data_IF_273542575961
#
_entry.id   IF_273542575961
#
_cell.length_a   1.000
_cell.length_b   1.000
_cell.length_c   1.000
_cell.angle_alpha   90.00
_cell.angle_beta   90.00
_cell.angle_gamma   90.00
#
_symmetry.space_group_name_H-M   'P 1'
#
loop_
_entity.id
_entity.type
_entity.pdbx_description
1 polymer ?
#
# COMPACT_ATOMS: atom_id res chain seq x y z
N UNK A 1 -15.62 27.28 -9.46
CA UNK A 1 -14.88 26.05 -8.64
C UNK A 1 -13.95 26.49 -8.16
N UNK A 2 -13.81 26.39 -6.52
CA UNK A 2 -12.30 26.58 -6.05
C UNK A 2 -12.02 24.85 -5.72
N UNK A 3 -11.24 25.52 -6.22
CA UNK A 3 -10.02 23.44 -6.39
C UNK A 3 -9.72 22.97 -5.21
N UNK A 4 -10.19 21.77 -5.42
CA UNK A 4 -10.25 20.88 -4.21
C UNK A 4 -8.79 20.44 -3.97
N UNK A 5 -7.92 20.45 -2.75
CA UNK A 5 -6.64 20.27 -2.50
C UNK A 5 -6.75 18.73 -1.61
N UNK A 6 -6.95 17.90 -2.00
CA UNK A 6 -6.61 16.55 -1.07
C UNK A 6 -5.29 16.55 -0.29
N UNK A 7 -6.12 16.00 0.93
CA UNK A 7 -4.08 16.18 1.81
C UNK A 7 -4.10 14.43 1.97
N UNK A 8 -5.15 13.45 1.37
CA UNK A 8 -4.54 12.11 1.33
C UNK A 8 -5.33 11.34 -0.23
N UNK A 9 -3.55 10.43 0.04
CA UNK A 9 -3.94 9.47 -1.21
C UNK A 9 -4.64 8.36 -0.88
N UNK A 10 -5.63 7.74 -1.03
CA UNK A 10 -5.92 6.38 -1.26
C UNK A 10 -6.04 5.84 -2.09
N UNK A 11 -5.42 4.46 -1.97
CA UNK A 11 -4.97 3.11 -2.57
C UNK A 11 -5.65 1.89 -2.12
N UNK A 12 -6.66 1.76 -2.33
CA UNK A 12 -8.02 0.84 -1.91
C UNK A 12 -7.94 -0.69 -2.96
N UNK A 13 -9.03 -1.29 -2.80
CA UNK A 13 -9.77 -2.73 -3.37
C UNK A 13 -10.76 -1.85 -3.91
N UNK A 14 -11.15 -2.73 -5.16
CA UNK A 14 -12.00 -2.71 -6.27
C UNK A 14 -12.97 -3.46 -5.93
N UNK A 15 -12.80 -4.32 -4.89
CA UNK A 15 -14.39 -5.22 -4.33
C UNK A 15 -14.92 -4.68 -2.88
N UNK A 16 -13.98 -3.40 -2.50
CA UNK A 16 -14.09 -2.80 -1.04
C UNK A 16 -15.79 -1.97 -1.37
N UNK A 17 -16.60 -2.58 -0.44
CA UNK A 17 -18.55 -2.27 -0.61
C UNK A 17 -18.53 -1.05 0.25
N UNK A 18 -17.96 -0.13 0.64
CA UNK A 18 -17.94 1.06 1.09
C UNK A 18 -17.19 2.08 0.51
N UNK A 19 -17.46 3.37 0.19
CA UNK A 19 -17.10 4.52 -0.12
C UNK A 19 -16.29 4.63 1.23
N UNK A 20 -14.62 5.28 0.76
CA UNK A 20 -13.46 5.30 1.26
C UNK A 20 -13.50 6.69 2.35
N UNK A 21 -14.16 7.37 1.34
CA UNK A 21 -14.98 8.95 2.08
C UNK A 21 -15.63 8.62 3.45
N UNK A 22 -16.97 7.79 3.25
CA UNK A 22 -17.73 7.57 4.39
C UNK A 22 -16.56 6.14 5.80
N UNK A 23 -15.72 5.91 5.33
CA UNK A 23 -15.07 4.63 5.82
C UNK A 23 -13.96 5.24 6.54
N UNK A 24 -13.41 6.53 6.47
CA UNK A 24 -12.30 7.58 6.39
C UNK A 24 -12.97 8.89 7.66
N UNK A 25 -14.49 8.68 7.64
CA UNK A 25 -15.03 9.90 7.93
C UNK A 25 -14.43 11.39 7.19
N UNK A 26 -14.16 11.21 5.93
CA UNK A 26 -13.59 12.25 5.12
C UNK A 26 -14.69 12.74 3.89
N UNK A 27 -14.44 13.69 3.63
CA UNK A 27 -15.14 14.73 2.11
C UNK A 27 -14.53 14.04 0.70
N UNK A 28 -15.13 14.62 -0.13
CA UNK A 28 -14.54 14.02 -1.55
C UNK A 28 -13.50 14.80 -1.72
N UNK A 29 -13.49 16.60 -1.27
CA UNK A 29 -12.36 17.22 -1.39
C UNK A 29 -10.79 16.90 -0.90
N UNK A 30 -11.37 15.93 0.19
CA UNK A 30 -9.65 15.66 1.00
C UNK A 30 -9.49 14.37 0.42
N UNK A 31 -9.73 13.48 -0.01
CA UNK A 31 -8.95 12.55 -0.34
C UNK A 31 -8.72 12.28 -2.04
N UNK A 32 -7.88 11.85 -2.52
CA UNK A 32 -7.65 11.06 -4.04
C UNK A 32 -7.83 9.82 -3.98
N UNK A 33 -8.43 9.47 -4.71
CA UNK A 33 -8.50 7.92 -4.56
C UNK A 33 -8.27 7.06 -5.76
N UNK A 34 -7.66 5.75 -5.59
CA UNK A 34 -7.18 4.85 -6.67
C UNK A 34 -7.61 3.47 -6.27
N UNK A 35 -8.51 2.58 -6.93
CA UNK A 35 -8.89 1.38 -6.85
C UNK A 35 -8.19 0.65 -7.61
N UNK A 36 -7.69 -1.05 -7.41
CA UNK A 36 -7.78 -1.91 -8.02
C UNK A 36 -7.76 -3.13 -7.33
N UNK A 37 -8.04 -4.21 -8.21
CA UNK A 37 -8.02 -5.39 -7.34
C UNK A 37 -7.22 -6.17 -6.78
N UNK A 38 -7.58 -6.07 -4.93
CA UNK A 38 -6.58 -6.20 -4.01
C UNK A 38 -5.54 -5.10 -3.49
N UNK A 39 -5.96 -4.28 -3.91
CA UNK A 39 -5.03 -2.66 -3.70
C UNK A 39 -4.08 -2.89 -3.84
N UNK A 40 -3.38 -3.07 -5.14
CA UNK A 40 -1.88 -3.56 -5.45
C UNK A 40 -1.11 -2.43 -5.70
N UNK A 41 0.00 -2.29 -5.36
CA UNK A 41 1.64 -1.52 -5.95
C UNK A 41 2.32 -2.14 -6.75
N UNK A 42 2.32 -1.77 -7.77
CA UNK A 42 3.12 -2.70 -8.80
C UNK A 42 3.91 -1.58 -9.10
N UNK A 43 5.62 -1.90 -9.28
CA UNK A 43 6.19 -0.77 -10.07
C UNK A 43 6.10 -1.06 -11.52
N UNK A 44 5.34 -1.27 -11.97
CA UNK A 44 5.61 -1.48 -13.36
C UNK A 44 3.94 -1.18 -13.94
N UNK A 45 2.82 -1.01 -13.24
CA UNK A 45 1.85 -0.08 -13.17
C UNK A 45 1.78 1.15 -13.34
N UNK A 46 1.92 1.64 -14.34
CA UNK A 46 2.05 2.71 -15.14
C UNK A 46 0.38 3.71 -14.74
N UNK A 47 -0.84 2.97 -14.51
CA UNK A 47 -1.83 3.27 -14.00
C UNK A 47 -1.88 3.87 -12.76
N UNK A 48 -1.28 2.92 -11.98
CA UNK A 48 -1.07 3.58 -10.14
C UNK A 48 0.08 4.40 -10.43
N UNK A 49 1.03 4.58 -10.95
CA UNK A 49 2.47 5.31 -11.17
C UNK A 49 1.79 6.56 -11.41
N UNK A 50 1.04 7.01 -12.50
CA UNK A 50 0.69 8.04 -13.14
C UNK A 50 -0.17 9.08 -11.51
N UNK A 51 -0.84 8.33 -10.95
CA UNK A 51 -1.71 8.71 -9.89
C UNK A 51 -0.99 9.56 -8.72
N UNK A 52 -0.01 8.75 -8.21
CA UNK A 52 0.85 9.04 -6.99
C UNK A 52 1.96 9.40 -7.25
N UNK A 53 2.27 9.81 -8.80
CA UNK A 53 3.10 11.47 -9.10
C UNK A 53 2.26 12.48 -9.32
N UNK A 54 0.85 12.36 -10.14
CA UNK A 54 0.22 13.50 -9.97
C UNK A 54 -0.52 13.83 -8.22
N UNK A 55 -0.58 12.80 -7.21
CA UNK A 55 -1.13 13.12 -5.99
C UNK A 55 0.12 13.84 -5.48
N UNK A 56 1.49 13.30 -5.51
CA UNK A 56 2.51 13.68 -4.50
C UNK A 56 3.21 15.28 -5.09
N UNK A 57 3.02 15.30 -6.84
CA UNK A 57 3.84 16.30 -7.21
C UNK A 57 2.67 17.11 -7.18
N UNK A 58 1.90 17.46 -7.97
CA UNK A 58 0.49 18.54 -8.74
C UNK A 58 -0.11 18.73 -7.34
N UNK A 59 -0.67 17.73 -6.48
CA UNK A 59 -1.60 17.73 -5.37
C UNK A 59 -1.10 18.21 -3.94
N UNK A 60 0.21 17.85 -3.63
CA UNK A 60 0.96 17.74 -2.47
C UNK A 60 0.17 16.84 -1.53
N UNK A 61 -0.18 15.60 -1.81
CA UNK A 61 -0.66 15.33 -0.79
C UNK A 61 0.01 15.19 0.49
N UNK A 62 -0.20 14.81 1.94
CA UNK A 62 0.57 14.50 2.84
C UNK A 62 0.56 13.17 3.38
N UNK A 63 -0.42 12.71 3.21
CA UNK A 63 -0.30 10.89 3.22
C UNK A 63 -1.11 10.16 2.26
N UNK A 64 -0.03 9.03 2.31
CA UNK A 64 -0.68 7.99 1.70
C UNK A 64 -1.06 6.60 2.32
N UNK A 65 -2.10 5.64 1.78
CA UNK A 65 -3.01 5.28 2.65
C UNK A 65 -3.10 4.13 2.09
N UNK A 66 -2.56 2.98 1.80
CA UNK A 66 -3.02 1.33 0.98
C UNK A 66 -3.83 1.04 2.33
N UNK A 67 -5.16 0.78 1.45
CA UNK A 67 -6.54 0.25 2.35
C UNK A 67 -6.67 -1.08 2.41
N UNK A 68 -6.25 -1.97 2.56
CA UNK A 68 -6.74 -3.49 2.35
C UNK A 68 -8.38 -3.58 3.32
N UNK A 69 -8.51 -5.22 3.21
CA UNK A 69 -10.07 -5.23 3.73
C UNK A 69 -9.71 -6.63 3.80
N UNK A 70 -10.43 -7.18 4.98
CA UNK A 70 -10.79 -8.54 5.58
C UNK A 70 -11.72 -9.31 4.34
N UNK A 71 -11.28 -10.75 4.31
CA UNK A 71 -12.33 -11.56 3.10
C UNK A 71 -12.34 -10.82 1.30
N UNK A 72 -11.10 -10.42 0.99
CA UNK A 72 -11.15 -9.80 -0.16
C UNK A 72 -10.62 -10.85 -1.09
N UNK A 73 -11.42 -11.19 -1.64
CA UNK A 73 -12.01 -11.71 -3.17
C UNK A 73 -10.83 -12.35 -4.23
N UNK A 74 -9.92 -10.91 -4.18
CA UNK A 74 -8.82 -11.07 -5.08
C UNK A 74 -7.36 -11.83 -4.20
N UNK A 75 -7.32 -11.56 -3.17
CA UNK A 75 -6.78 -12.29 -1.90
C UNK A 75 -6.75 -13.69 -1.84
N UNK A 76 -8.13 -13.75 -1.56
CA UNK A 76 -8.32 -15.32 -1.86
C UNK A 76 -8.67 -16.40 -3.07
N UNK A 77 -8.45 -15.44 -3.87
CA UNK A 77 -8.30 -15.95 -5.65
C UNK A 77 -6.95 -16.44 -5.70
N UNK A 78 -5.65 -15.18 -4.59
CA UNK A 78 -4.48 -16.09 -5.19
C UNK A 78 -3.74 -16.61 -4.45
N UNK A 79 -4.55 -17.21 -3.10
CA UNK A 79 -4.25 -18.16 -2.26
C UNK A 79 -4.80 -19.35 -2.68
N UNK A 80 -5.95 -19.34 -3.08
CA UNK A 80 -6.66 -20.95 -3.73
C UNK A 80 -6.42 -21.48 -4.68
N UNK A 81 -4.84 -20.92 -5.27
CA UNK A 81 -4.38 -20.79 -6.77
C UNK A 81 -5.26 -21.40 -8.04
N UNK A 82 -6.52 -20.70 -7.71
CA UNK A 82 -7.48 -20.76 -8.99
C UNK A 82 -7.12 -20.16 -10.30
N UNK A 83 -7.34 -20.28 -11.58
CA UNK A 83 -6.96 -19.67 -12.72
C UNK A 83 -8.23 -18.66 -13.03
N UNK A 84 -7.98 -17.81 -12.93
CA UNK A 84 -9.23 -16.87 -12.94
C UNK A 84 -8.94 -15.79 -14.31
N UNK A 85 -7.65 -16.42 -15.50
CA UNK A 85 -7.43 -15.75 -16.81
C UNK A 85 -6.49 -14.37 -16.90
N UNK A 86 -6.73 -13.78 -17.02
CA UNK A 86 -6.17 -12.42 -17.24
C UNK A 86 -5.52 -11.95 -15.79
N UNK A 87 -6.59 -12.40 -15.15
CA UNK A 87 -6.32 -11.20 -13.27
C UNK A 87 -5.42 -12.51 -12.75
N UNK A 88 -5.17 -13.55 -13.05
CA UNK A 88 -4.20 -14.33 -12.21
C UNK A 88 -2.77 -14.21 -12.72
N UNK A 89 -2.80 -12.99 -13.90
CA UNK A 89 -1.37 -12.94 -13.87
C UNK A 89 -1.14 -11.14 -13.12
N UNK A 90 -2.51 -10.43 -13.04
CA UNK A 90 -2.08 -9.42 -12.08
C UNK A 90 -2.03 -10.10 -10.24
N UNK A 91 -2.55 -10.83 -10.07
CA UNK A 91 -2.19 -11.82 -8.61
C UNK A 91 -1.04 -12.47 -8.45
N UNK A 92 -0.48 -12.43 -9.10
CA UNK A 92 1.16 -13.43 -9.64
C UNK A 92 1.99 -12.26 -8.04
N UNK A 93 1.58 -10.64 -8.14
CA UNK A 93 2.18 -10.36 -6.65
C UNK A 93 2.20 -10.51 -6.04
N UNK A 94 0.66 -11.01 -5.54
CA UNK A 94 0.02 -11.48 -4.25
C UNK A 94 0.60 -12.80 -3.92
N UNK A 95 0.58 -13.67 -4.73
CA UNK A 95 1.16 -15.45 -4.29
C UNK A 95 2.90 -14.99 -4.48
N UNK A 96 3.26 -14.05 -5.01
CA UNK A 96 4.97 -13.57 -4.31
C UNK A 96 5.20 -12.94 -2.94
N UNK A 97 4.15 -12.74 -2.37
CA UNK A 97 4.22 -11.82 -1.32
C UNK A 97 4.14 -13.22 -0.23
N UNK A 98 2.88 -14.31 -0.66
CA UNK A 98 2.98 -15.42 0.21
C UNK A 98 3.94 -16.21 -0.19
N UNK A 99 5.03 -16.54 -0.98
CA UNK A 99 5.84 -16.99 -1.27
C UNK A 99 7.36 -16.49 -0.31
N UNK A 100 7.30 -15.68 -0.52
CA UNK A 100 8.53 -15.18 0.35
C UNK A 100 8.25 -15.23 1.95
N UNK A 101 6.68 -15.48 2.22
CA UNK A 101 6.33 -15.80 4.05
C UNK A 101 5.67 -17.15 4.13
N UNK A 102 6.07 -17.89 3.12
CA UNK A 102 5.38 -19.52 3.84
C UNK A 102 5.19 -20.15 4.77
N UNK A 103 6.49 -19.95 5.42
CA UNK A 103 6.98 -20.47 6.67
C UNK A 103 6.25 -19.79 7.52
N UNK A 104 6.22 -18.34 7.73
CA UNK A 104 4.99 -17.46 8.89
C UNK A 104 3.51 -18.33 8.27
N UNK A 105 3.28 -18.18 7.01
CA UNK A 105 1.99 -18.53 6.71
C UNK A 105 1.49 -20.31 6.83
N UNK A 106 2.55 -20.86 6.95
CA UNK A 106 1.98 -22.40 7.21
C UNK A 106 2.33 -22.75 8.65
N UNK A 107 3.22 -22.03 9.76
CA UNK A 107 2.72 -21.70 10.97
C UNK A 107 1.33 -21.46 11.59
N UNK A 108 0.30 -20.76 10.52
CA UNK A 108 -0.52 -20.22 11.13
C UNK A 108 -1.50 -21.23 10.97
N UNK A 109 -2.18 -22.69 11.59
CA UNK A 109 -3.53 -23.69 11.78
C UNK A 109 -4.71 -23.14 11.11
N UNK A 110 -5.36 -22.06 11.54
CA UNK A 110 -6.49 -21.52 11.55
C UNK A 110 -6.42 -20.84 9.93
N UNK A 111 -7.46 -21.07 9.02
CA UNK A 111 -7.60 -21.09 7.92
C UNK A 111 -8.36 -19.44 7.43
N UNK A 112 -8.79 -19.25 8.49
CA UNK A 112 -9.31 -17.84 8.25
C UNK A 112 -8.41 -16.72 9.18
N UNK A 113 -7.50 -17.30 10.08
CA UNK A 113 -6.61 -16.45 10.50
C UNK A 113 -5.22 -16.58 9.87
N UNK A 114 -5.53 -17.51 8.96
CA UNK A 114 -3.79 -17.42 7.82
C UNK A 114 -4.44 -16.35 6.59
N UNK A 115 -5.90 -16.30 6.22
CA UNK A 115 -6.40 -15.60 5.24
C UNK A 115 -6.25 -14.20 5.49
N UNK A 116 -6.63 -13.45 6.83
CA UNK A 116 -6.42 -12.40 7.81
C UNK A 116 -5.06 -11.88 7.65
N UNK A 117 -3.84 -12.84 7.64
CA UNK A 117 -2.38 -12.72 8.02
C UNK A 117 -1.97 -12.13 5.95
N UNK A 118 -2.53 -13.33 5.35
CA UNK A 118 -2.35 -12.96 3.98
C UNK A 118 -2.78 -11.13 3.94
N UNK A 119 -4.06 -11.06 3.94
CA UNK A 119 -4.40 -9.25 3.27
C UNK A 119 -3.77 -8.44 4.12
N UNK A 120 -3.40 -9.09 5.76
CA UNK A 120 -2.54 -7.84 6.36
C UNK A 120 -1.22 -7.63 5.48
N UNK A 121 -0.53 -9.10 5.18
CA UNK A 121 1.13 -9.30 4.07
C UNK A 121 0.89 -8.28 3.18
N UNK A 122 -0.04 -8.43 2.44
CA UNK A 122 -0.49 -8.08 1.23
C UNK A 122 -0.13 -6.18 1.54
N UNK A 123 -1.03 -6.03 2.14
CA UNK A 123 -1.21 -4.18 2.62
C UNK A 123 0.35 -3.43 3.26
N UNK A 124 1.49 -4.85 3.93
CA UNK A 124 2.38 -4.24 4.32
C UNK A 124 3.40 -4.35 3.20
N UNK A 125 3.69 -5.42 1.92
CA UNK A 125 3.97 -5.27 1.02
C UNK A 125 3.91 -4.44 -0.11
N UNK A 126 3.18 -3.74 -0.28
CA UNK A 126 2.21 -2.53 -1.14
C UNK A 126 2.70 -1.28 -0.46
N UNK A 127 2.46 -1.33 0.95
CA UNK A 127 3.16 0.01 1.84
C UNK A 127 5.06 0.14 1.40
N UNK A 128 5.50 -0.89 1.71
CA UNK A 128 7.03 -1.15 0.70
C UNK A 128 7.09 -1.06 -0.47
N UNK A 129 6.06 -1.39 -1.14
CA UNK A 129 6.44 -0.82 -2.22
C UNK A 129 6.40 1.17 -2.68
N UNK A 130 5.37 1.22 -2.27
CA UNK A 130 5.41 2.64 -1.79
C UNK A 130 6.60 3.38 -1.49
N UNK A 131 6.73 2.62 -0.07
CA UNK A 131 8.35 3.21 0.24
C UNK A 131 9.69 3.40 -0.56
N UNK A 132 9.70 2.03 -1.41
CA UNK A 132 11.05 2.08 -2.45
C UNK A 132 10.50 2.92 -3.81
N UNK A 133 9.26 3.23 -3.96
CA UNK A 133 8.96 4.63 -5.23
C UNK A 133 10.13 6.11 -5.20
N UNK A 134 11.03 5.63 -6.25
CA UNK A 134 11.08 7.22 -6.26
C UNK A 134 10.85 8.17 -6.18
N UNK A 135 9.37 8.53 -6.49
CA UNK A 135 8.65 9.73 -6.45
C UNK A 135 8.63 9.84 -5.18
N UNK A 136 8.42 8.96 -4.52
CA UNK A 136 8.02 8.67 -3.07
C UNK A 136 9.25 9.67 -2.58
N UNK A 137 10.60 8.46 -2.53
CA UNK A 137 11.68 9.22 -1.79
C UNK A 137 12.14 10.27 -1.75
N UNK A 138 12.40 10.84 -3.07
CA UNK A 138 12.62 12.05 -3.34
C UNK A 138 12.21 13.05 -2.52
N UNK A 139 10.72 12.83 -2.23
CA UNK A 139 9.67 14.12 -1.69
C UNK A 139 10.07 14.12 -0.34
N UNK A 140 9.99 12.74 -0.01
CA UNK A 140 10.37 12.51 1.35
C UNK A 140 11.48 12.90 2.23
N UNK A 141 12.70 12.76 0.92
CA UNK A 141 13.97 13.66 1.97
C UNK A 141 13.57 15.19 1.67
N UNK A 142 13.35 15.64 0.75
CA UNK A 142 12.92 17.12 0.33
C UNK A 142 12.37 17.65 1.59
N UNK A 143 11.15 16.87 2.03
CA UNK A 143 9.71 17.64 3.00
C UNK A 143 9.13 16.70 3.66
N UNK A 144 10.28 15.25 3.92
CA UNK A 144 9.64 14.52 4.72
C UNK A 144 8.14 14.04 4.95
N UNK A 145 7.54 14.15 3.64
CA UNK A 145 6.28 13.60 3.11
C UNK A 145 6.17 12.69 1.39
N UNK A 146 5.43 12.54 1.41
CA UNK A 146 3.86 12.00 2.31
C UNK A 146 4.41 11.08 2.85
N UNK A 147 3.26 10.87 4.48
CA UNK A 147 4.06 9.49 5.26
C UNK A 147 2.98 8.67 4.39
N UNK A 148 3.39 7.33 4.88
CA UNK A 148 2.64 6.19 4.42
C UNK A 148 1.32 5.28 5.75
N UNK A 149 0.45 4.43 5.50
CA UNK A 149 -0.25 4.25 6.12
C UNK A 149 -0.60 3.01 5.81
N UNK A 150 -0.71 1.89 6.40
CA UNK A 150 -1.74 0.69 6.25
C UNK A 150 -2.21 0.50 6.90
N UNK A 151 -3.75 -0.04 6.28
CA UNK A 151 -5.11 0.10 7.42
C UNK A 151 -5.52 -1.06 6.29
N UNK A 152 -6.25 -2.02 7.46
CA UNK A 152 -7.29 -3.05 6.69
C UNK A 152 -8.53 -2.27 7.82
N UNK A 153 -9.82 -2.84 6.64
CA UNK A 153 -11.27 -2.69 7.24
C UNK A 153 -11.44 -4.54 7.13
N UNK A 154 -12.32 -4.38 8.43
CA UNK A 154 -12.82 -5.02 8.53
C UNK A 154 -14.27 -4.89 8.43
N UNK A 155 -15.58 -5.35 7.22
CA UNK A 155 -16.50 -5.57 6.76
C UNK A 155 -17.86 -6.15 7.79
N UNK A 156 -16.91 -7.18 8.96
CA UNK A 156 -17.95 -7.47 9.92
C UNK A 156 -18.37 -6.97 10.99
N UNK A 157 -17.31 -6.24 11.48
CA UNK A 157 -17.54 -5.59 12.72
C UNK A 157 -17.36 -3.74 12.38
N UNK A 158 -17.25 -3.33 10.79
CA UNK A 158 -16.78 -1.90 10.92
C UNK A 158 -15.49 -0.92 11.46
N UNK A 159 -14.55 -2.07 11.88
CA UNK A 159 -13.40 -1.43 12.12
C UNK A 159 -12.29 -1.40 11.59
N UNK A 160 -11.49 -0.21 11.45
CA UNK A 160 -10.31 -0.11 10.91
C UNK A 160 -9.03 -0.04 11.26
N UNK A 161 -8.39 -1.08 11.23
CA UNK A 161 -7.04 -1.77 11.87
C UNK A 161 -5.57 -0.83 11.10
N UNK A 162 -4.87 -0.42 12.01
CA UNK A 162 -3.66 -0.12 11.67
C UNK A 162 -2.78 -1.42 11.57
N UNK A 163 -1.96 -1.36 10.67
CA UNK A 163 -0.41 -2.43 10.21
C UNK A 163 0.52 -1.72 10.18
N UNK A 164 1.37 -2.23 11.46
CA UNK A 164 2.75 -1.82 11.46
C UNK A 164 3.61 -2.08 10.21
N UNK A 165 4.12 -1.22 9.88
CA UNK A 165 5.39 -1.16 8.80
C UNK A 165 6.41 -0.77 9.26
N UNK A 166 7.43 -1.94 9.38
CA UNK A 166 8.95 -1.24 9.63
C UNK A 166 9.48 -0.93 8.74
N UNK A 167 9.17 0.66 7.90
CA UNK A 167 10.01 1.14 6.89
C UNK A 167 11.86 1.17 7.02
N UNK A 168 11.86 0.92 8.62
CA UNK A 168 13.44 1.60 9.09
C UNK A 168 14.10 0.10 9.15
N UNK A 169 13.53 -1.27 9.55
CA UNK A 169 14.34 -2.09 9.07
C UNK A 169 14.12 -2.90 7.64
N UNK A 170 13.37 -2.17 7.22
CA UNK A 170 12.86 -2.35 5.21
C UNK A 170 14.34 -1.92 4.64
N UNK A 171 14.91 -0.09 4.84
CA UNK A 171 15.69 0.78 4.40
C UNK A 171 17.24 0.07 4.66
N UNK A 172 17.50 -0.63 6.03
CA UNK A 172 18.67 -1.48 6.59
C UNK A 172 18.27 -2.51 5.89
N UNK A 173 17.71 -3.33 5.35
CA UNK A 173 17.99 -4.32 4.50
C UNK A 173 18.59 -4.17 2.68
N UNK A 174 17.51 -3.23 2.24
CA UNK A 174 17.86 -3.02 0.86
C UNK A 174 18.26 -1.65 0.47
N UNK A 175 18.33 -0.88 1.75
CA UNK A 175 18.49 0.68 1.53
C UNK A 175 19.60 1.03 0.00
N UNK A 176 21.17 -0.26 0.27
CA UNK A 176 22.12 0.26 -0.83
C UNK A 176 21.77 -0.45 -2.30
N UNK A 177 20.32 -0.78 -2.16
CA UNK A 177 19.48 -1.02 -3.91
C UNK A 177 19.06 -0.01 -3.97
N UNK A 178 17.87 0.40 -3.19
CA UNK A 178 16.50 1.06 -3.50
C UNK A 178 16.67 2.48 -2.49
N UNK A 179 17.78 2.90 -1.99
CA UNK A 179 17.59 4.55 -1.68
C UNK A 179 17.70 5.53 -2.67
N UNK A 180 18.37 5.23 -3.60
CA UNK A 180 18.35 6.41 -4.75
C UNK A 180 19.45 7.57 -4.36
N UNK A 181 20.54 7.28 -3.14
CA UNK A 181 20.91 8.66 -2.83
C UNK A 181 20.09 9.71 -2.12
N UNK A 182 19.15 9.46 -2.10
CA UNK A 182 18.34 10.15 -1.71
C UNK A 182 18.75 10.13 0.21
N UNK A 183 18.71 9.23 0.83
CA UNK A 183 18.43 8.69 2.11
C UNK A 183 19.95 8.65 3.00
N UNK A 184 21.39 9.07 1.99
CA UNK A 184 22.58 9.25 1.85
C UNK A 184 22.78 10.73 2.40
N UNK A 185 21.96 11.63 1.75
CA UNK A 185 22.43 12.98 1.48
C UNK A 185 21.53 13.31 3.08
N UNK A 186 20.94 13.11 3.54
CA UNK A 186 20.68 13.36 5.08
C UNK A 186 20.95 13.27 5.81
N UNK A 187 22.14 12.27 6.03
CA UNK A 187 23.37 11.94 6.81
C UNK A 187 24.04 12.51 6.98
N UNK A 188 24.59 13.07 5.88
CA UNK A 188 25.67 14.29 5.34
C UNK A 188 25.18 15.55 5.80
N UNK A 189 24.22 15.89 6.27
CA UNK A 189 23.77 17.20 6.08
C UNK A 189 23.15 16.92 7.59
N UNK A 190 23.17 16.28 8.73
CA UNK A 190 22.83 16.33 10.04
C UNK A 190 24.03 15.99 10.36
N UNK A 191 25.31 15.47 10.11
CA UNK A 191 26.44 15.72 10.87
C UNK A 191 27.44 17.22 10.39
N UNK A 192 26.86 18.02 9.66
CA UNK A 192 27.24 19.40 9.67
C UNK A 192 26.96 20.61 10.51
#
# INVERSE_FOLDING_TARGET
VEGQSPQYLVIGCSDSRVPVEQLLGMTSGDVFIHRNVANLVVPSDLNLLSVIAYAVDALNVKDIIVLGHYDCGGVKCAAANQDVGIVSYWLHHIRDVFRSNMDELNAIECDLARHRRMVEMNVEQQCLNLFSNPVIQKRQAEHSLPRIHGLVYDISDGIIRSIDVDFRKHIRKIGHIYSYGYFEQKRDEERK
#
